data_IF_680369767154
#
_entry.id   IF_680369767154
#
_cell.length_a   1.000
_cell.length_b   1.000
_cell.length_c   1.000
_cell.angle_alpha   90.00
_cell.angle_beta   90.00
_cell.angle_gamma   90.00
#
_symmetry.space_group_name_H-M   'P 1'
#
loop_
_entity.id
_entity.type
_entity.pdbx_description
1 polymer ?
#
# COMPACT_ATOMS: atom_id res chain seq x y z
N UNK A 1 -6.06 9.34 -5.48
CA UNK A 1 -4.83 8.72 -5.99
C UNK A 1 -4.49 7.76 -6.67
N UNK A 2 -3.69 7.95 -7.65
CA UNK A 2 -3.08 7.44 -8.23
C UNK A 2 -2.11 5.86 -7.74
N UNK A 3 -2.05 5.03 -8.43
CA UNK A 3 -0.83 3.67 -8.17
C UNK A 3 0.18 3.91 -7.96
N UNK A 4 0.68 5.05 -8.78
CA UNK A 4 1.99 5.62 -9.40
C UNK A 4 2.15 6.36 -8.17
N UNK A 5 1.73 7.20 -7.77
CA UNK A 5 1.86 8.18 -6.73
C UNK A 5 1.46 7.34 -5.31
N UNK A 6 1.11 6.58 -4.83
CA UNK A 6 0.98 5.66 -3.81
C UNK A 6 2.39 5.06 -3.91
N UNK A 7 2.65 4.76 -4.81
CA UNK A 7 4.18 3.78 -4.80
C UNK A 7 5.28 4.44 -4.43
N UNK A 8 5.12 6.11 -5.28
CA UNK A 8 6.50 6.71 -4.53
C UNK A 8 6.26 7.37 -3.45
N UNK A 9 5.41 7.26 -3.04
CA UNK A 9 5.53 7.56 -0.98
C UNK A 9 5.66 6.57 -0.53
N UNK A 10 5.41 5.58 -1.06
CA UNK A 10 6.14 4.10 -0.29
C UNK A 10 7.39 4.00 -0.51
N UNK A 11 7.87 4.24 -1.47
CA UNK A 11 9.70 3.98 -1.55
C UNK A 11 10.23 4.82 -1.43
N UNK A 12 9.65 6.24 -1.01
CA UNK A 12 10.42 7.63 -0.65
C UNK A 12 10.45 7.49 1.29
N UNK A 13 9.11 6.83 1.75
CA UNK A 13 9.22 7.18 2.79
C UNK A 13 9.51 5.59 3.95
N UNK A 14 9.84 4.74 2.82
CA UNK A 14 9.96 2.62 3.31
C UNK A 14 11.11 2.74 2.65
N UNK A 15 12.80 2.43 3.71
CA UNK A 15 13.76 2.47 3.11
C UNK A 15 14.13 0.75 3.24
N UNK A 16 13.20 0.12 3.73
CA UNK A 16 13.30 -1.57 3.74
C UNK A 16 12.94 -2.15 2.81
N UNK A 17 13.43 -3.03 1.54
CA UNK A 17 13.06 -3.58 0.87
C UNK A 17 11.61 -4.77 1.21
N UNK A 18 12.53 -5.23 2.66
CA UNK A 18 11.33 -6.24 3.15
C UNK A 18 9.39 -5.58 3.28
N UNK A 19 9.70 -4.16 3.77
CA UNK A 19 8.40 -3.24 4.42
C UNK A 19 8.00 -2.85 2.87
N UNK A 20 8.71 -2.45 1.59
CA UNK A 20 8.00 -2.10 0.64
C UNK A 20 7.55 -3.42 -0.07
N UNK A 21 8.52 -4.90 -0.13
CA UNK A 21 7.55 -5.74 -0.42
C UNK A 21 6.03 -6.34 0.04
N UNK A 22 5.98 -5.90 1.48
CA UNK A 22 5.42 -6.82 2.01
C UNK A 22 3.95 -5.51 1.93
N UNK A 23 4.30 -4.17 1.43
CA UNK A 23 3.37 -3.03 1.15
C UNK A 23 2.83 -3.40 -0.15
N UNK A 24 3.74 -3.82 -1.17
CA UNK A 24 3.04 -4.52 -2.32
C UNK A 24 2.18 -5.98 -1.95
N UNK A 25 2.43 -6.61 -0.79
CA UNK A 25 1.83 -7.77 -1.13
C UNK A 25 0.26 -7.36 -0.44
N UNK A 26 0.55 -6.66 0.50
CA UNK A 26 -0.91 -6.05 0.88
C UNK A 26 -1.59 -5.26 0.11
N UNK A 27 -0.91 -4.73 -0.79
CA UNK A 27 -2.05 -3.90 -1.95
C UNK A 27 -2.47 -5.23 -2.76
N UNK A 28 -2.07 -6.06 -3.51
CA UNK A 28 -2.61 -6.99 -4.18
C UNK A 28 -3.80 -7.74 -3.66
N UNK A 29 -3.31 -8.02 -1.86
CA UNK A 29 -4.29 -8.53 -1.22
C UNK A 29 -5.90 -7.91 -1.43
N UNK A 30 -5.40 -6.44 -1.29
CA UNK A 30 -6.53 -5.37 -0.75
C UNK A 30 -7.69 -5.13 -2.51
N UNK A 31 -6.51 -5.15 -3.68
CA UNK A 31 -7.44 -5.38 -4.88
C UNK A 31 -7.97 -6.61 -4.67
N UNK A 32 -7.73 -7.45 -4.65
CA UNK A 32 -8.38 -8.94 -4.83
C UNK A 32 -9.84 -8.79 -3.87
N UNK A 33 -9.64 -8.30 -2.53
CA UNK A 33 -10.77 -8.26 -2.29
C UNK A 33 -11.43 -7.30 -2.20
N UNK A 34 -11.17 -6.29 -2.72
CA UNK A 34 -12.12 -5.35 -3.64
C UNK A 34 -12.42 -5.86 -4.26
N UNK A 35 -12.07 -6.40 -5.18
CA UNK A 35 -12.55 -6.56 -6.53
C UNK A 35 -13.99 -8.39 -6.09
N UNK A 36 -13.50 -8.92 -5.06
CA UNK A 36 -14.77 -9.94 -4.88
C UNK A 36 -16.05 -9.20 -4.32
N UNK A 37 -15.40 -7.93 -3.25
CA UNK A 37 -16.74 -6.92 -2.67
C UNK A 37 -17.31 -6.10 -3.39
N UNK A 38 -17.34 -6.09 -5.05
CA UNK A 38 -17.80 -4.97 -6.03
C UNK A 38 -16.86 -2.70 -5.52
N UNK A 39 -15.79 -3.14 -4.45
CA UNK A 39 -15.21 -2.22 -4.22
C UNK A 39 -13.94 -1.76 -5.01
N UNK A 40 -13.74 0.02 -4.91
CA UNK A 40 -12.60 0.21 -5.61
C UNK A 40 -11.61 -0.12 -5.15
N UNK A 41 -10.75 -1.18 -6.17
CA UNK A 41 -9.86 -1.83 -6.09
C UNK A 41 -8.71 -0.55 -6.13
N UNK A 42 -8.99 0.12 -6.71
CA UNK A 42 -7.39 1.39 -6.67
C UNK A 42 -7.66 2.07 -5.16
N UNK A 43 -8.72 2.90 -4.72
CA UNK A 43 -8.49 2.78 -3.39
C UNK A 43 -8.27 2.17 -2.32
N UNK A 44 -8.91 1.29 -2.14
CA UNK A 44 -8.72 -0.12 -1.24
C UNK A 44 -6.93 -0.39 -1.31
N UNK A 45 -6.69 -0.58 -2.58
CA UNK A 45 -5.24 -1.32 -3.13
C UNK A 45 -3.82 0.05 -2.62
N UNK A 46 -4.18 1.19 -2.61
CA UNK A 46 -3.41 2.34 -2.69
C UNK A 46 -3.22 2.49 -1.35
N UNK A 47 -4.34 2.31 -0.27
CA UNK A 47 -4.87 2.14 1.53
C UNK A 47 -3.91 1.09 1.90
N UNK A 48 -4.24 -0.10 1.08
CA UNK A 48 -3.36 -1.38 1.73
C UNK A 48 -1.45 -0.87 1.39
N UNK A 49 -1.11 -0.28 0.05
CA UNK A 49 -0.09 -0.19 -0.16
C UNK A 49 0.80 0.41 1.12
N UNK A 50 0.10 1.66 1.43
CA UNK A 50 0.81 2.97 2.48
C UNK A 50 0.30 2.63 3.71
N UNK A 51 -0.38 1.71 4.22
CA UNK A 51 -0.60 1.51 6.10
C UNK A 51 0.94 1.28 6.73
N UNK A 52 1.88 0.81 6.14
CA UNK A 52 3.03 0.14 6.33
C UNK A 52 3.77 1.45 6.26
N UNK A 53 4.04 2.39 5.58
CA UNK A 53 4.81 3.60 5.44
C UNK A 53 4.67 4.54 6.86
N UNK A 54 3.51 4.74 7.25
CA UNK A 54 2.81 5.04 8.64
C UNK A 54 4.09 4.67 9.54
N UNK A 55 3.80 3.31 9.79
CA UNK A 55 4.86 2.97 10.66
C UNK A 55 5.89 3.39 10.70
N UNK A 56 7.08 3.31 9.50
CA UNK A 56 8.06 3.84 9.28
C UNK A 56 8.51 5.00 9.58
N UNK A 57 7.16 5.90 9.30
CA UNK A 57 7.78 7.53 9.41
C UNK A 57 6.97 7.44 11.17
N UNK A 58 6.65 7.22 11.50
CA UNK A 58 6.15 7.31 12.93
C UNK A 58 6.11 6.04 14.08
N UNK A 59 7.40 5.41 13.72
CA UNK A 59 7.18 4.11 14.71
C UNK A 59 7.37 4.41 16.48
N UNK A 60 6.55 3.62 16.89
CA UNK A 60 5.93 3.57 18.32
C UNK A 60 7.45 3.04 19.13
#
# INVERSE_FOLDING_TARGET
>A
MQRGQAYEILTRYTKSKNLVNHGLAVEGAMRHFASLCGADEDYWGNIGMLHDADYEMYPE
#
